data_IF_493819505962
#
_entry.id   IF_493819505962
#
_cell.length_a   1.000
_cell.length_b   1.000
_cell.length_c   1.000
_cell.angle_alpha   90.00
_cell.angle_beta   90.00
_cell.angle_gamma   90.00
#
_symmetry.space_group_name_H-M   'P 1'
#
loop_
_entity.id
_entity.type
_entity.pdbx_description
1 polymer ?
#
# COMPACT_ATOMS: atom_id res chain seq x y z
N UNK A 1 -3.23 -1.47 -18.10
CA UNK A 1 -2.86 -2.43 -18.38
C UNK A 1 -1.98 -2.36 -17.27
N UNK A 2 -2.45 -2.84 -16.02
CA UNK A 2 -1.16 -3.04 -14.84
C UNK A 2 0.04 -3.59 -14.96
N UNK A 3 1.05 -3.45 -15.44
CA UNK A 3 2.38 -3.84 -15.82
C UNK A 3 3.21 -4.30 -14.13
N UNK A 4 2.92 -3.90 -12.99
CA UNK A 4 3.26 -4.11 -11.86
C UNK A 4 2.82 -5.21 -11.36
N UNK A 5 3.19 -5.91 -10.58
CA UNK A 5 2.77 -7.52 -9.80
C UNK A 5 2.37 -6.74 -8.49
N UNK A 6 3.05 -5.68 -8.20
CA UNK A 6 2.68 -5.05 -6.75
C UNK A 6 1.28 -4.20 -7.10
N UNK A 7 0.98 -3.67 -8.18
CA UNK A 7 0.01 -2.77 -8.55
C UNK A 7 -1.13 -3.97 -8.63
N UNK A 8 -1.34 -5.05 -9.38
CA UNK A 8 -2.30 -5.91 -9.48
C UNK A 8 -2.80 -6.56 -7.86
N UNK A 9 -2.00 -7.08 -7.28
CA UNK A 9 -1.90 -7.17 -5.67
C UNK A 9 -2.81 -6.40 -4.62
N UNK A 10 -2.25 -5.17 -5.16
CA UNK A 10 -3.15 -3.57 -4.23
C UNK A 10 -4.02 -3.29 -4.85
N UNK A 11 -4.51 -3.52 -5.99
CA UNK A 11 -5.56 -3.30 -6.69
C UNK A 11 -6.77 -4.43 -6.36
N UNK A 12 -6.75 -5.57 -6.36
CA UNK A 12 -7.20 -6.67 -5.76
C UNK A 12 -7.58 -6.32 -4.10
N UNK A 13 -6.77 -6.27 -3.45
CA UNK A 13 -7.00 -5.57 -1.69
C UNK A 13 -8.31 -4.36 -2.10
N UNK A 14 -7.54 -3.43 -2.60
CA UNK A 14 -8.03 -1.91 -2.89
C UNK A 14 -9.67 -2.23 -3.14
N UNK A 15 -9.89 -3.32 -3.91
CA UNK A 15 -11.34 -3.39 -4.23
C UNK A 15 -12.38 -4.03 -3.91
N UNK A 16 -11.60 -4.63 -3.05
CA UNK A 16 -12.30 -5.92 -2.18
C UNK A 16 -12.44 -4.76 -0.68
N UNK A 17 -11.91 -3.71 -0.46
CA UNK A 17 -12.11 -2.65 0.51
C UNK A 17 -13.08 -1.28 0.23
N UNK A 18 -13.71 -1.57 -0.95
CA UNK A 18 -14.36 -0.63 -1.90
C UNK A 18 -15.75 -0.11 -0.99
N UNK A 19 -15.61 -1.02 0.04
CA UNK A 19 -17.10 -0.66 0.50
C UNK A 19 -16.91 0.14 1.53
N UNK A 20 -15.72 0.07 2.40
CA UNK A 20 -15.27 0.23 3.71
C UNK A 20 -14.54 1.40 3.74
N UNK A 21 -14.14 2.12 2.89
CA UNK A 21 -14.15 3.29 2.11
C UNK A 21 -12.52 3.83 2.48
N UNK A 22 -11.98 2.98 3.38
CA UNK A 22 -10.52 3.36 3.70
C UNK A 22 -9.84 1.82 4.03
N UNK A 23 -8.94 1.74 4.18
CA UNK A 23 -8.10 0.62 3.62
C UNK A 23 -6.48 0.98 4.84
N UNK A 24 -6.41 0.38 6.17
CA UNK A 24 -5.63 0.73 7.02
C UNK A 24 -4.68 -0.38 7.25
N UNK A 25 -3.62 -1.13 6.69
CA UNK A 25 -2.83 -1.97 6.91
C UNK A 25 -1.35 -1.92 8.05
N UNK A 26 -0.83 -2.76 8.37
CA UNK A 26 0.39 -2.69 8.82
C UNK A 26 1.35 -3.43 7.91
N UNK A 27 2.83 -2.64 8.15
CA UNK A 27 3.84 -2.91 6.56
C UNK A 27 4.24 -3.85 6.81
N UNK A 28 4.00 -5.04 7.67
CA UNK A 28 4.42 -6.54 8.06
C UNK A 28 3.43 -7.24 6.97
N UNK A 29 2.18 -6.88 7.46
CA UNK A 29 1.14 -7.57 6.50
C UNK A 29 1.35 -7.25 5.00
N UNK A 30 1.38 -6.20 4.96
CA UNK A 30 1.47 -5.44 3.76
C UNK A 30 2.71 -5.74 2.52
N UNK A 31 4.01 -6.42 3.81
CA UNK A 31 4.78 -7.13 3.11
C UNK A 31 4.48 -8.51 2.53
N UNK A 32 3.58 -9.31 3.48
CA UNK A 32 3.15 -10.58 3.56
C UNK A 32 2.13 -10.95 2.30
N UNK A 33 1.23 -9.63 2.39
CA UNK A 33 0.37 -9.39 0.90
C UNK A 33 0.62 -9.13 -0.42
N UNK A 34 1.86 -8.53 -0.32
CA UNK A 34 2.62 -7.84 -1.91
C UNK A 34 3.73 -8.70 -2.48
N UNK A 35 4.31 -9.97 -1.29
CA UNK A 35 5.45 -10.62 -1.53
C UNK A 35 6.50 -9.96 -1.67
N UNK A 36 6.52 -9.03 -0.35
CA UNK A 36 7.70 -7.96 -0.56
C UNK A 36 8.77 -8.77 0.64
N UNK A 37 9.86 -9.14 -0.15
CA UNK A 37 11.02 -9.64 0.32
C UNK A 37 11.40 -8.77 2.03
N UNK A 38 11.73 -9.15 3.02
CA UNK A 38 11.98 -8.50 4.48
C UNK A 38 13.23 -7.71 4.33
N UNK A 39 14.27 -8.38 3.28
CA UNK A 39 15.49 -7.57 2.73
C UNK A 39 15.50 -6.08 2.42
N UNK A 40 13.99 -5.89 1.61
CA UNK A 40 13.78 -4.29 1.39
C UNK A 40 13.99 -3.36 2.28
N UNK A 41 14.60 -2.53 2.59
CA UNK A 41 14.53 -1.11 3.19
C UNK A 41 13.37 -0.67 3.28
N UNK A 42 12.69 0.14 4.00
CA UNK A 42 11.39 0.59 3.60
C UNK A 42 11.86 1.87 2.43
N UNK A 43 13.07 2.69 2.16
CA UNK A 43 13.52 3.18 0.97
C UNK A 43 13.35 2.31 -0.86
N UNK A 44 13.59 1.51 -0.68
CA UNK A 44 13.36 0.82 -1.38
C UNK A 44 11.91 0.48 -1.71
N UNK A 45 11.00 -0.22 -1.18
CA UNK A 45 9.81 0.07 -0.96
C UNK A 45 8.67 1.21 -1.04
N UNK A 46 9.82 2.30 -0.99
CA UNK A 46 8.38 3.24 -1.28
C UNK A 46 9.11 3.63 -3.57
N UNK A 47 10.17 3.24 -3.22
CA UNK A 47 10.98 3.50 -4.54
C UNK A 47 10.21 2.66 -5.61
N UNK A 48 10.38 1.44 -5.23
CA UNK A 48 9.73 0.10 -6.05
C UNK A 48 8.48 -0.16 -6.21
N UNK A 49 7.74 -0.25 -4.73
CA UNK A 49 6.64 -0.80 -4.83
C UNK A 49 5.59 0.71 -4.50
N UNK A 50 5.90 1.60 -3.64
CA UNK A 50 4.75 2.92 -3.58
C UNK A 50 4.96 3.35 -4.85
N UNK A 51 5.52 3.73 -5.69
CA UNK A 51 5.79 4.47 -6.46
C UNK A 51 5.21 3.94 -8.06
N UNK A 52 4.97 3.04 -8.24
CA UNK A 52 4.59 2.63 -9.07
C UNK A 52 2.82 1.75 -8.94
N UNK A 53 2.83 1.45 -7.69
CA UNK A 53 1.26 1.70 -7.33
C UNK A 53 0.82 2.62 -7.25
N UNK A 54 1.36 4.06 -6.97
CA UNK A 54 0.06 5.34 -7.10
C UNK A 54 0.55 5.86 -8.66
N UNK A 55 1.45 5.33 -8.69
CA UNK A 55 1.17 6.10 -10.27
C UNK A 55 -0.10 5.22 -11.57
N UNK A 56 0.15 3.69 -11.11
CA UNK A 56 -0.98 2.82 -11.65
C UNK A 56 -2.42 3.23 -11.10
N UNK A 57 -2.19 3.10 -9.91
CA UNK A 57 -3.74 3.12 -8.80
C UNK A 57 -4.34 5.04 -9.38
N UNK A 58 -3.67 5.46 -9.34
CA UNK A 58 -4.31 7.06 -9.68
C UNK A 58 -4.61 6.96 -11.07
N UNK A 59 -4.55 6.33 -11.79
CA UNK A 59 -5.47 5.94 -13.11
C UNK A 59 -6.46 5.38 -13.29
N UNK A 60 -6.30 4.42 -12.18
CA UNK A 60 -7.17 3.44 -12.43
C UNK A 60 -9.14 4.09 -11.46
N UNK A 61 -8.18 4.78 -10.37
CA UNK A 61 -8.88 4.99 -9.26
C UNK A 61 -9.11 6.35 -9.17
N UNK A 62 -9.85 7.19 -9.84
CA UNK A 62 -10.39 9.29 -9.36
C UNK A 62 -10.32 9.21 -8.12
N UNK A 63 -9.20 10.16 -7.53
CA UNK A 63 -9.57 10.29 -5.87
C UNK A 63 -8.96 9.36 -4.90
N UNK A 64 -7.82 8.25 -5.70
CA UNK A 64 -7.22 7.72 -5.02
C UNK A 64 -6.05 8.10 -3.75
N UNK A 65 -5.81 8.69 -2.68
CA UNK A 65 -5.18 8.70 -1.74
C UNK A 65 -4.77 7.62 -0.67
N UNK A 66 -3.15 7.64 -1.12
CA UNK A 66 -2.40 6.47 -0.45
C UNK A 66 -1.46 7.57 0.59
N UNK A 67 -2.35 7.61 1.49
CA UNK A 67 -1.14 7.93 2.87
C UNK A 67 -0.45 6.92 3.41
N UNK A 68 0.78 7.27 4.18
CA UNK A 68 1.41 6.79 4.50
C UNK A 68 1.54 6.85 5.92
N UNK A 69 0.24 6.18 7.04
CA UNK A 69 0.25 6.44 8.19
C UNK A 69 1.27 5.89 9.19
N UNK A 70 2.24 6.60 9.45
CA UNK A 70 3.46 6.67 10.66
C UNK A 70 2.70 6.51 11.65
N UNK A 71 2.81 5.49 12.69
CA UNK A 71 2.45 5.38 14.20
C UNK A 71 3.58 6.21 14.97
N UNK A 72 3.00 7.68 15.49
CA UNK A 72 3.79 8.44 16.02
C UNK A 72 4.19 7.31 17.23
N UNK A 73 5.53 7.56 17.58
CA UNK A 73 5.76 6.75 18.70
C UNK A 73 5.91 8.23 19.63
N UNK A 74 4.76 7.96 19.97
CA UNK A 74 4.21 9.26 21.33
C UNK A 74 2.56 9.03 21.79
N UNK A 75 2.65 8.18 23.48
CA UNK A 75 1.14 8.28 23.94
C UNK A 75 0.81 6.49 23.56
N UNK A 76 0.73 5.85 24.68
CA UNK A 76 -0.32 4.85 25.25
C UNK A 76 -1.29 5.52 25.26
N UNK A 77 -2.77 4.84 24.32
CA UNK A 77 -4.25 5.03 24.88
C UNK A 77 -4.36 3.54 25.70
N UNK A 78 -4.85 3.63 26.80
CA UNK A 78 -5.49 2.27 27.93
C UNK A 78 -6.22 1.62 27.09
#
# INVERSE_FOLDING_TARGET
>A
HLKSTYSKNMFRLLKQYKHTGYFKIQIDDFRERLDIPKSYRMTHINQKVLTPIIKELSMIFNNLHISKIKAKKGRKIE
#
